data_IF_461083335921
#
_entry.id   IF_461083335921
#
_cell.length_a   1.000
_cell.length_b   1.000
_cell.length_c   1.000
_cell.angle_alpha   90.00
_cell.angle_beta   90.00
_cell.angle_gamma   90.00
#
_symmetry.space_group_name_H-M   'P 1'
#
loop_
_entity.id
_entity.type
_entity.pdbx_description
1 polymer ?
#
# COMPACT_ATOMS: atom_id res chain seq x y z
N UNK A 1 -17.62 -4.62 25.31
CA UNK A 1 -16.71 -3.81 25.32
C UNK A 1 -15.82 -3.87 24.41
N UNK A 2 -15.10 -2.99 23.36
CA UNK A 2 -14.36 -2.51 22.38
C UNK A 2 -12.50 -3.12 22.80
N UNK A 3 -11.99 -3.96 22.20
CA UNK A 3 -10.73 -4.59 22.28
C UNK A 3 -9.48 -3.64 21.79
N UNK A 4 -8.40 -3.45 22.63
CA UNK A 4 -7.34 -2.77 21.68
C UNK A 4 -7.52 -3.22 20.41
N UNK A 5 -7.61 -3.96 19.61
CA UNK A 5 -7.57 -4.05 18.50
C UNK A 5 -8.44 -4.01 17.83
N UNK A 6 -10.01 -3.65 18.16
CA UNK A 6 -10.99 -3.15 17.12
C UNK A 6 -11.21 -1.60 17.36
N UNK A 7 -9.97 -1.10 18.53
CA UNK A 7 -9.95 0.30 18.64
C UNK A 7 -8.86 0.91 17.43
N UNK A 8 -8.38 0.51 17.91
CA UNK A 8 -6.70 0.11 16.66
C UNK A 8 -7.40 0.50 14.56
N UNK A 9 -8.42 -0.68 14.69
CA UNK A 9 -8.30 -0.71 13.46
C UNK A 9 -9.28 0.63 13.12
N UNK A 10 -10.68 0.59 13.50
CA UNK A 10 -11.27 1.97 13.69
C UNK A 10 -10.50 2.98 13.25
N UNK A 11 -9.52 3.44 14.65
CA UNK A 11 -8.44 4.66 14.08
C UNK A 11 -7.96 4.56 12.52
N UNK A 12 -7.32 3.50 12.40
CA UNK A 12 -6.62 3.43 11.21
C UNK A 12 -7.54 3.50 9.61
N UNK A 13 -8.84 3.02 9.67
CA UNK A 13 -10.28 3.23 9.16
C UNK A 13 -10.35 4.83 8.94
N UNK A 14 -10.25 5.40 9.84
CA UNK A 14 -10.68 7.06 9.75
C UNK A 14 -9.90 7.75 9.08
N UNK A 15 -8.38 7.11 9.84
CA UNK A 15 -7.32 7.75 9.54
C UNK A 15 -7.26 8.01 7.53
N UNK A 16 -7.08 6.30 6.60
CA UNK A 16 -6.95 5.94 5.46
C UNK A 16 -7.91 6.84 5.16
N UNK A 17 -9.79 6.70 5.41
CA UNK A 17 -10.21 6.81 4.59
C UNK A 17 -10.64 8.62 3.99
N UNK A 18 -10.88 9.32 5.59
CA UNK A 18 -10.74 10.68 5.92
C UNK A 18 -10.08 11.85 6.02
N UNK A 19 -8.75 11.07 6.38
CA UNK A 19 -7.63 12.42 7.06
C UNK A 19 -6.79 12.66 5.74
N UNK A 20 -5.95 10.99 5.29
CA UNK A 20 -4.80 10.74 4.37
C UNK A 20 -5.03 10.72 3.38
N UNK A 21 -6.78 10.65 2.69
CA UNK A 21 -6.84 10.41 1.75
C UNK A 21 -6.19 10.74 0.12
N UNK A 22 -6.38 12.14 0.04
CA UNK A 22 -5.59 13.17 -0.66
C UNK A 22 -3.71 13.21 -0.32
N UNK A 23 -3.34 13.20 0.36
CA UNK A 23 -2.02 13.20 1.25
C UNK A 23 -1.53 11.61 0.51
N UNK A 24 -2.42 10.35 0.71
CA UNK A 24 -2.03 9.14 -0.16
C UNK A 24 -1.92 8.72 -1.59
N UNK A 25 -2.95 9.16 -2.13
CA UNK A 25 -3.13 9.57 -3.77
C UNK A 25 -2.28 10.10 -4.39
N UNK A 26 -1.70 11.37 -3.48
CA UNK A 26 -0.64 12.38 -4.25
C UNK A 26 0.32 11.53 -4.51
N UNK A 27 1.00 10.92 -2.81
CA UNK A 27 1.67 9.59 -2.60
C UNK A 27 2.02 8.59 -3.76
N UNK A 28 1.27 8.10 -4.30
CA UNK A 28 0.76 7.02 -5.11
C UNK A 28 0.32 7.01 -6.72
N UNK A 29 0.82 8.18 -7.23
CA UNK A 29 0.64 9.51 -8.07
C UNK A 29 1.83 9.99 -8.51
N UNK A 30 2.11 9.82 -9.89
CA UNK A 30 3.06 10.82 -10.23
C UNK A 30 3.23 12.33 -9.75
N UNK A 31 1.98 13.21 -9.32
CA UNK A 31 2.05 14.23 -8.19
C UNK A 31 3.10 14.66 -7.61
N UNK A 32 3.71 15.83 -8.07
CA UNK A 32 4.59 16.41 -6.99
C UNK A 32 4.55 16.40 -5.73
N UNK A 33 5.57 15.70 -5.31
CA UNK A 33 5.50 16.09 -3.60
C UNK A 33 6.91 16.39 -2.79
N UNK A 34 7.17 16.16 -1.28
CA UNK A 34 8.04 16.91 -0.79
C UNK A 34 9.60 15.99 -1.22
N UNK A 35 10.34 16.43 -0.38
CA UNK A 35 11.73 15.57 -1.22
C UNK A 35 11.36 14.42 -0.23
N UNK A 36 11.40 14.33 1.63
CA UNK A 36 10.82 13.50 2.07
C UNK A 36 9.85 12.83 1.47
N UNK A 37 8.77 12.73 0.94
CA UNK A 37 7.83 12.00 0.20
C UNK A 37 8.24 11.09 -1.03
N UNK A 38 9.11 11.98 -1.80
CA UNK A 38 9.96 11.21 -2.82
C UNK A 38 10.85 10.30 -2.88
N UNK A 39 11.64 10.42 -1.57
CA UNK A 39 12.44 9.05 -0.94
C UNK A 39 11.28 8.14 -0.78
N UNK A 40 10.18 8.36 0.20
CA UNK A 40 9.13 7.10 0.53
C UNK A 40 9.09 6.84 -1.02
N UNK A 41 8.55 7.10 -2.01
CA UNK A 41 7.77 7.02 -2.89
C UNK A 41 8.67 5.87 -3.29
N UNK A 42 10.07 6.23 -3.96
CA UNK A 42 11.33 5.55 -4.31
C UNK A 42 11.26 4.00 -3.53
N UNK A 43 11.45 4.23 -1.87
CA UNK A 43 11.17 3.13 -1.46
C UNK A 43 10.07 2.19 -1.62
N UNK A 44 8.98 2.39 -1.72
CA UNK A 44 8.05 2.18 -1.77
C UNK A 44 7.69 1.02 -3.33
N UNK A 45 8.58 1.98 -4.27
CA UNK A 45 8.47 1.19 -5.62
C UNK A 45 9.55 0.09 -5.15
N UNK A 46 10.65 0.06 -4.71
CA UNK A 46 12.53 -0.71 -4.72
C UNK A 46 11.59 -1.95 -3.59
N UNK A 47 10.46 -1.63 -3.01
CA UNK A 47 9.89 -2.62 -2.16
C UNK A 47 9.24 -3.20 -2.71
N UNK A 48 7.84 -3.13 -3.48
CA UNK A 48 7.10 -3.63 -4.69
C UNK A 48 8.14 -4.53 -5.22
N UNK A 49 9.19 -4.33 -6.39
CA UNK A 49 9.85 -4.50 -7.24
C UNK A 49 10.75 -5.92 -6.62
N UNK A 50 11.09 -5.43 -5.40
CA UNK A 50 11.96 -6.70 -4.02
C UNK A 50 10.37 -7.84 -4.15
N UNK A 51 9.35 -7.77 -3.60
CA UNK A 51 8.50 -8.64 -3.62
C UNK A 51 7.73 -9.04 -4.67
N UNK A 52 8.01 -8.60 -5.73
CA UNK A 52 7.59 -9.31 -6.95
C UNK A 52 8.64 -10.14 -7.39
N UNK A 53 9.62 -9.32 -7.22
CA UNK A 53 11.13 -10.48 -7.63
C UNK A 53 11.18 -11.97 -6.92
N UNK A 54 10.01 -11.93 -5.73
CA UNK A 54 9.78 -13.27 -4.64
C UNK A 54 8.70 -13.99 -5.25
N UNK A 55 8.10 -13.82 -6.36
CA UNK A 55 7.31 -14.55 -6.57
C UNK A 55 7.72 -15.23 -8.18
N UNK A 56 7.25 -16.45 -8.56
CA UNK A 56 7.19 -16.98 -9.73
C UNK A 56 6.70 -16.17 -11.14
N UNK A 57 7.63 -16.63 -11.98
CA UNK A 57 7.24 -15.50 -13.87
C UNK A 57 5.79 -15.84 -13.77
N UNK A 58 5.37 -16.76 -13.59
CA UNK A 58 4.28 -17.59 -14.12
C UNK A 58 3.14 -18.03 -12.37
N UNK A 59 1.94 -17.41 -12.38
CA UNK A 59 1.30 -17.80 -11.06
C UNK A 59 -0.05 -18.45 -11.68
N UNK A 60 -0.05 -19.25 -12.62
CA UNK A 60 -1.31 -19.79 -13.09
C UNK A 60 -1.62 -21.03 -12.06
N UNK A 61 -2.96 -21.05 -11.89
CA UNK A 61 -3.25 -21.97 -10.84
C UNK A 61 -2.89 -21.67 -9.18
N UNK A 62 -2.15 -20.46 -9.11
CA UNK A 62 -2.17 -20.10 -8.12
C UNK A 62 -2.76 -18.83 -7.43
N UNK A 63 -2.88 -18.57 -6.28
CA UNK A 63 -3.88 -17.60 -5.19
C UNK A 63 -2.90 -16.71 -4.25
N UNK A 64 -2.69 -15.37 -4.91
CA UNK A 64 -2.21 -14.43 -4.22
C UNK A 64 -3.05 -13.80 -3.42
N UNK A 65 -3.00 -13.17 -1.68
CA UNK A 65 -3.53 -12.56 -1.10
C UNK A 65 -2.72 -11.53 -0.59
N UNK A 66 -3.23 -10.32 -1.70
CA UNK A 66 -2.68 -8.97 -1.01
C UNK A 66 -3.57 -7.88 0.10
N UNK A 67 -3.30 -8.35 1.28
CA UNK A 67 -4.08 -8.33 2.93
C UNK A 67 -3.34 -6.52 2.80
N UNK A 68 -4.32 -5.62 2.76
CA UNK A 68 -3.95 -3.83 3.05
C UNK A 68 -3.19 -3.27 1.56
N UNK A 69 -3.65 -4.15 0.64
CA UNK A 69 -3.32 -3.56 -0.74
C UNK A 69 -3.31 -2.26 -1.23
N UNK A 70 -3.88 -1.15 -0.32
CA UNK A 70 -4.20 0.09 -0.44
C UNK A 70 -4.30 0.26 -1.90
N UNK A 71 -3.50 1.11 -2.80
CA UNK A 71 -4.11 1.37 -4.40
C UNK A 71 -4.34 -0.15 -5.22
N UNK A 72 -3.84 -0.94 -4.54
CA UNK A 72 -3.64 -2.31 -5.31
C UNK A 72 -2.32 -2.68 -6.11
N UNK A 73 -0.86 -1.50 -6.05
CA UNK A 73 -0.09 -1.29 -7.06
C UNK A 73 0.32 -2.72 -7.08
N UNK A 74 0.91 -3.72 -5.99
CA UNK A 74 1.33 -5.19 -6.12
C UNK A 74 0.64 -6.29 -6.76
N UNK A 75 -0.79 -6.04 -6.65
CA UNK A 75 -2.10 -6.85 -7.11
C UNK A 75 -2.20 -6.56 -8.51
N UNK A 76 -1.85 -5.82 -8.47
CA UNK A 76 -1.98 -4.74 -10.06
C UNK A 76 -1.12 -6.33 -10.96
N UNK A 77 -0.05 -6.01 -10.50
CA UNK A 77 1.29 -6.12 -11.49
C UNK A 77 2.05 -7.59 -11.12
N UNK A 78 1.89 -8.17 -10.31
CA UNK A 78 1.59 -9.93 -9.74
C UNK A 78 0.48 -10.78 -10.65
#
# INVERSE_FOLDING_TARGET
MSTPYLTRRSQLETYFDRTAVEAWSRLTSDAPVSKIRATVRAGRDTMRANLLGWLPADLTGLRLLDAGCGTGALAVEA
#
